data_IF_677737502687
#
_entry.id   IF_677737502687
#
_cell.length_a   1.000
_cell.length_b   1.000
_cell.length_c   1.000
_cell.angle_alpha   90.00
_cell.angle_beta   90.00
_cell.angle_gamma   90.00
#
_symmetry.space_group_name_H-M   'P 1'
#
loop_
_entity.id
_entity.type
_entity.pdbx_description
1 polymer ?
#
# COMPACT_ATOMS: atom_id res chain seq x y z
N UNK A 1 -71.85 -5.60 47.82
CA UNK A 1 -70.58 -4.47 47.92
C UNK A 1 -69.53 -5.00 48.90
N UNK A 2 -68.77 -5.76 48.20
CA UNK A 2 -67.37 -5.95 48.67
C UNK A 2 -66.75 -6.85 47.34
N UNK A 3 -65.31 -6.40 47.56
CA UNK A 3 -64.06 -6.73 46.09
C UNK A 3 -64.22 -5.83 44.94
N UNK A 4 -63.67 -4.69 45.45
CA UNK A 4 -62.97 -3.70 44.45
C UNK A 4 -61.79 -3.07 44.68
N UNK A 5 -61.27 -2.85 45.92
CA UNK A 5 -60.32 -2.41 46.76
C UNK A 5 -58.75 -3.27 46.33
N UNK A 6 -58.83 -4.11 45.99
CA UNK A 6 -57.49 -5.27 46.24
C UNK A 6 -56.45 -5.08 44.70
N UNK A 7 -57.22 -4.74 43.42
CA UNK A 7 -56.54 -4.86 42.31
C UNK A 7 -55.72 -3.48 41.65
N UNK A 8 -56.10 -2.32 42.33
CA UNK A 8 -55.31 -0.90 41.97
C UNK A 8 -53.78 -0.93 42.72
N UNK A 9 -53.50 -1.59 43.75
CA UNK A 9 -52.55 -1.49 44.64
C UNK A 9 -51.22 -2.56 44.34
N UNK A 10 -51.85 -3.38 43.69
CA UNK A 10 -50.47 -4.19 43.02
C UNK A 10 -50.15 -3.89 41.78
N UNK A 11 -50.58 -3.04 41.05
CA UNK A 11 -50.41 -2.22 39.69
C UNK A 11 -49.56 -1.34 39.72
N UNK A 12 -49.54 -0.41 41.03
CA UNK A 12 -48.73 0.08 41.04
C UNK A 12 -47.37 0.23 41.79
N UNK A 13 -47.73 -1.16 43.14
CA UNK A 13 -46.02 -1.87 43.14
C UNK A 13 -45.44 -2.49 41.91
N UNK A 14 -45.97 -2.74 40.50
CA UNK A 14 -45.15 -3.20 39.91
C UNK A 14 -44.82 -2.40 39.01
N UNK A 15 -45.12 -1.14 38.67
CA UNK A 15 -44.76 -0.13 37.92
C UNK A 15 -43.42 0.30 38.44
N UNK A 16 -43.31 0.55 39.63
CA UNK A 16 -42.10 1.06 40.77
C UNK A 16 -40.57 0.21 40.53
N UNK A 17 -40.63 -0.64 39.88
CA UNK A 17 -39.58 -1.54 39.96
C UNK A 17 -38.51 -1.64 38.32
N UNK A 18 -39.37 -0.98 37.70
CA UNK A 18 -39.06 -0.68 36.39
C UNK A 18 -38.24 0.21 35.85
N UNK A 19 -37.31 0.92 36.78
CA UNK A 19 -36.19 2.02 36.49
C UNK A 19 -35.32 2.23 37.57
N UNK A 20 -34.93 0.53 38.09
CA UNK A 20 -33.40 0.62 38.26
C UNK A 20 -32.57 -0.30 36.64
N UNK A 21 -32.43 0.31 36.10
CA UNK A 21 -31.41 0.18 34.79
C UNK A 21 -30.17 0.96 35.52
N UNK A 22 -29.66 -0.02 36.72
CA UNK A 22 -28.57 0.04 37.62
C UNK A 22 -27.46 0.31 36.21
N UNK A 23 -26.97 1.07 35.89
CA UNK A 23 -25.92 1.40 34.79
C UNK A 23 -24.70 0.97 35.77
N UNK A 24 -24.47 -0.47 35.30
CA UNK A 24 -23.12 -0.85 36.05
C UNK A 24 -21.53 -0.83 35.42
N UNK A 25 -21.77 0.47 34.51
CA UNK A 25 -20.58 1.26 34.77
C UNK A 25 -20.21 2.28 34.91
N UNK A 26 -21.29 3.10 35.83
CA UNK A 26 -20.95 4.18 36.49
C UNK A 26 -19.40 4.14 37.22
N UNK A 27 -18.77 5.20 37.09
CA UNK A 27 -17.38 5.33 37.21
C UNK A 27 -15.88 4.67 36.75
N UNK A 28 -16.51 3.35 35.07
CA UNK A 28 -15.90 3.09 34.80
C UNK A 28 -15.79 3.39 33.24
N UNK A 29 -14.79 3.54 33.15
CA UNK A 29 -14.19 4.04 31.28
C UNK A 29 -13.97 2.86 30.73
N UNK A 30 -15.06 2.96 29.90
CA UNK A 30 -14.72 1.66 28.49
C UNK A 30 -15.03 2.34 27.24
N UNK A 31 -14.39 1.09 26.64
CA UNK A 31 -14.13 1.84 24.97
C UNK A 31 -15.81 1.36 24.32
N UNK A 32 -16.34 2.38 23.74
CA UNK A 32 -17.80 1.65 23.55
C UNK A 32 -17.95 1.33 21.63
N UNK A 33 -16.55 2.08 20.86
CA UNK A 33 -16.98 1.87 19.47
C UNK A 33 -15.47 1.81 19.21
N UNK A 34 -15.03 1.26 18.04
CA UNK A 34 -13.90 1.22 17.06
C UNK A 34 -14.28 1.29 15.93
N UNK A 35 -12.97 2.22 15.19
CA UNK A 35 -12.85 2.11 13.20
C UNK A 35 -12.56 0.42 13.16
N UNK A 36 -12.58 -0.55 13.58
CA UNK A 36 -11.29 -1.81 13.48
C UNK A 36 -12.16 -2.58 14.07
N UNK A 37 -11.90 -4.21 13.58
CA UNK A 37 -13.03 -5.45 14.41
C UNK A 37 -11.62 -6.15 14.88
N UNK A 38 -11.69 -7.42 13.99
CA UNK A 38 -10.43 -8.56 14.07
C UNK A 38 -9.56 -8.35 13.37
N UNK A 39 -10.07 -7.96 12.06
CA UNK A 39 -8.59 -7.47 11.44
C UNK A 39 -8.39 -5.95 10.58
N UNK A 40 -7.39 -5.47 10.51
CA UNK A 40 -6.94 -4.47 10.27
C UNK A 40 -6.19 -4.26 9.49
N UNK A 41 -5.72 -3.41 8.17
CA UNK A 41 -4.95 -2.69 7.69
C UNK A 41 -4.07 -2.20 8.20
N UNK A 42 -2.51 -2.53 7.19
CA UNK A 42 -1.12 -2.17 8.53
C UNK A 42 -0.95 -1.33 8.33
N UNK A 43 -1.50 -0.32 7.62
CA UNK A 43 -1.02 1.35 7.41
C UNK A 43 -2.20 1.84 8.21
N UNK A 44 -3.34 1.02 9.26
CA UNK A 44 -4.95 1.55 9.82
C UNK A 44 -4.72 2.35 10.91
N UNK A 45 -5.00 3.67 11.15
CA UNK A 45 -5.43 4.55 12.12
C UNK A 45 -6.46 3.84 13.05
N UNK A 46 -6.12 3.88 14.31
CA UNK A 46 -7.11 3.14 15.17
C UNK A 46 -7.53 4.22 16.09
N UNK A 47 -8.98 4.13 15.65
CA UNK A 47 -10.05 4.92 16.56
C UNK A 47 -10.81 4.52 17.59
N UNK A 48 -10.85 4.76 18.57
CA UNK A 48 -11.48 3.95 19.85
C UNK A 48 -12.29 5.58 20.53
N UNK A 49 -13.14 5.27 20.87
CA UNK A 49 -14.64 6.03 21.04
C UNK A 49 -14.95 5.51 22.73
N UNK A 50 -14.78 6.64 23.55
CA UNK A 50 -15.19 6.21 24.81
C UNK A 50 -16.58 6.79 25.42
N UNK A 51 -17.27 5.81 26.83
CA UNK A 51 -18.14 6.41 27.24
C UNK A 51 -18.23 7.76 28.24
N UNK A 52 -17.16 8.41 28.18
CA UNK A 52 -17.15 9.50 28.92
C UNK A 52 -15.90 10.48 28.26
N UNK A 53 -16.33 11.94 28.54
CA UNK A 53 -15.52 13.05 28.31
C UNK A 53 -14.30 12.72 28.75
N UNK A 54 -12.93 12.72 28.13
CA UNK A 54 -11.71 12.63 29.07
C UNK A 54 -10.74 14.09 28.95
N UNK A 55 -11.14 14.52 27.54
CA UNK A 55 -10.09 15.78 27.57
C UNK A 55 -11.03 16.93 27.31
N UNK A 56 -10.73 18.06 27.90
CA UNK A 56 -11.03 18.92 27.28
C UNK A 56 -10.70 20.03 25.85
N UNK A 57 -11.84 20.70 25.00
CA UNK A 57 -11.46 20.99 23.71
C UNK A 57 -10.45 21.46 23.79
N UNK A 58 -9.19 22.35 24.37
CA UNK A 58 -8.29 22.80 24.28
C UNK A 58 -7.31 21.36 23.95
N UNK A 59 -7.45 20.24 23.97
CA UNK A 59 -6.38 19.50 23.82
C UNK A 59 -6.75 18.78 22.55
N UNK A 60 -7.91 19.13 21.73
CA UNK A 60 -8.59 18.50 20.84
C UNK A 60 -7.44 18.77 19.91
N UNK A 61 -7.29 17.98 18.76
CA UNK A 61 -6.54 18.11 17.67
C UNK A 61 -4.93 18.49 18.04
N UNK A 62 -4.28 18.18 19.07
CA UNK A 62 -3.02 18.34 19.61
C UNK A 62 -2.28 16.97 19.12
N UNK A 63 -1.25 16.51 18.60
CA UNK A 63 -0.81 15.27 18.04
C UNK A 63 0.37 15.28 19.61
N UNK A 64 -0.11 13.63 20.46
CA UNK A 64 0.68 13.92 21.58
C UNK A 64 1.32 12.58 21.26
N UNK A 65 2.61 12.52 22.34
CA UNK A 65 3.38 10.77 22.01
C UNK A 65 2.86 9.99 23.34
N UNK A 66 1.99 10.75 24.40
CA UNK A 66 1.99 9.71 25.58
C UNK A 66 1.25 8.57 25.10
N UNK A 67 1.59 7.32 25.53
CA UNK A 67 1.41 6.29 25.58
C UNK A 67 -0.27 5.85 26.34
N UNK A 68 -0.94 6.09 25.40
CA UNK A 68 -2.36 5.73 25.74
C UNK A 68 -3.13 4.73 26.07
N UNK A 69 -2.42 3.96 24.64
CA UNK A 69 -2.40 2.35 24.36
C UNK A 69 -1.06 1.53 24.51
N UNK A 70 -1.03 0.26 24.74
CA UNK A 70 -0.10 -0.70 25.20
C UNK A 70 -0.15 -2.09 24.12
N UNK A 71 0.44 -1.65 22.97
CA UNK A 71 0.83 -2.89 22.04
C UNK A 71 1.64 -4.22 22.01
N UNK A 72 0.93 -5.22 22.11
CA UNK A 72 1.98 -6.41 22.33
C UNK A 72 1.92 -7.24 20.57
N UNK A 73 2.44 -7.12 19.74
CA UNK A 73 3.91 -6.51 19.72
C UNK A 73 4.29 -4.71 19.49
N UNK A 74 5.10 -4.62 20.16
CA UNK A 74 5.36 -2.88 20.31
C UNK A 74 4.91 -2.34 18.95
N UNK A 75 4.26 -1.51 18.85
CA UNK A 75 4.52 -0.21 18.18
C UNK A 75 4.27 1.33 18.90
N UNK A 76 5.53 2.16 17.61
CA UNK A 76 5.19 3.07 18.46
C UNK A 76 4.35 3.83 17.67
N UNK A 77 3.76 5.22 17.94
CA UNK A 77 2.79 6.02 17.37
C UNK A 77 2.90 7.27 17.96
N UNK A 78 1.92 8.43 17.20
CA UNK A 78 1.27 9.57 18.10
C UNK A 78 -0.23 9.26 17.99
N UNK A 79 -0.73 10.14 19.09
CA UNK A 79 -2.06 10.06 19.50
C UNK A 79 -2.51 11.51 19.68
N UNK A 80 -3.66 11.26 19.14
CA UNK A 80 -4.76 12.89 18.75
C UNK A 80 -6.23 12.50 19.45
N UNK A 81 -6.37 13.77 20.03
CA UNK A 81 -8.06 13.83 20.47
C UNK A 81 -8.57 14.74 19.11
N UNK A 82 -9.69 13.76 18.75
CA UNK A 82 -10.67 14.38 17.76
C UNK A 82 -12.29 15.17 17.98
N UNK A 83 -12.06 14.32 19.69
CA UNK A 83 -13.43 14.68 20.31
C UNK A 83 -13.40 14.69 21.88
N UNK A 84 -14.02 14.63 22.54
CA UNK A 84 -12.87 15.11 23.90
C UNK A 84 -13.66 13.12 24.37
N UNK A 85 -13.65 12.33 23.54
CA UNK A 85 -14.29 11.09 23.96
C UNK A 85 -13.80 10.30 22.78
N UNK A 86 -12.40 10.80 21.82
CA UNK A 86 -12.52 10.00 20.83
C UNK A 86 -10.75 10.17 20.81
N UNK A 87 -10.33 9.21 20.49
CA UNK A 87 -9.20 9.03 20.39
C UNK A 87 -8.36 8.43 19.16
N UNK A 88 -7.09 8.94 18.78
CA UNK A 88 -6.95 8.56 17.06
C UNK A 88 -5.46 7.95 17.85
N UNK A 89 -5.19 7.19 17.54
CA UNK A 89 -3.59 6.65 17.41
C UNK A 89 -3.27 6.24 15.88
N UNK A 90 -2.01 6.98 15.25
CA UNK A 90 -1.56 6.89 14.48
C UNK A 90 -0.52 6.25 14.03
N UNK A 91 0.07 4.91 13.84
CA UNK A 91 1.56 4.52 14.16
C UNK A 91 2.56 4.78 13.49
N UNK A 92 3.37 5.03 13.68
CA UNK A 92 5.10 5.59 13.58
C UNK A 92 5.76 4.38 12.50
N UNK A 93 5.12 3.39 12.55
CA UNK A 93 5.10 2.37 11.09
C UNK A 93 4.24 1.33 11.20
N UNK A 94 3.97 0.27 9.34
CA UNK A 94 3.02 -0.32 9.33
C UNK A 94 2.94 -1.12 10.89
N UNK A 95 1.45 -1.87 11.22
CA UNK A 95 1.33 -2.95 11.86
C UNK A 95 2.13 -3.99 10.69
N UNK A 96 3.08 -5.26 11.58
CA UNK A 96 3.65 -6.00 11.38
C UNK A 96 2.96 -7.12 10.25
N UNK A 97 3.49 -7.57 8.98
CA UNK A 97 2.32 -8.46 8.42
C UNK A 97 1.99 -9.54 8.78
N UNK A 98 0.87 -10.02 8.82
CA UNK A 98 0.47 -11.29 9.45
C UNK A 98 0.74 -11.70 10.85
N UNK A 99 0.28 -10.55 11.45
CA UNK A 99 0.71 -10.65 13.20
C UNK A 99 -0.40 -10.22 14.17
N UNK A 100 -0.77 -11.18 14.89
CA UNK A 100 -1.83 -11.03 16.01
C UNK A 100 -1.14 -10.07 17.36
N UNK A 101 -1.99 -8.94 17.21
CA UNK A 101 -1.57 -7.78 18.41
C UNK A 101 -2.75 -8.09 19.18
N UNK A 102 -2.16 -7.31 20.39
CA UNK A 102 -2.92 -7.17 21.52
C UNK A 102 -2.83 -5.24 21.81
N UNK A 103 -3.71 -4.79 22.21
CA UNK A 103 -4.12 -3.57 22.48
C UNK A 103 -4.73 -3.26 23.75
N UNK A 104 -3.69 -2.86 25.10
CA UNK A 104 -4.41 -2.51 25.96
C UNK A 104 -4.47 -0.96 26.78
N UNK A 105 -5.35 -0.70 27.21
CA UNK A 105 -5.39 0.69 27.45
C UNK A 105 -4.85 1.10 28.66
N UNK A 106 -3.79 2.32 28.43
CA UNK A 106 -2.81 2.52 29.80
C UNK A 106 -3.81 3.38 30.65
N UNK A 107 -3.25 3.68 32.02
CA UNK A 107 -3.82 4.61 32.76
C UNK A 107 -3.62 5.67 32.94
N UNK A 108 -2.45 6.15 31.94
CA UNK A 108 -2.33 7.29 31.10
C UNK A 108 -3.45 8.02 30.40
N UNK A 109 -4.54 7.21 30.16
CA UNK A 109 -6.09 8.16 29.19
C UNK A 109 -6.61 8.93 30.73
N UNK A 110 -6.27 8.31 31.31
CA UNK A 110 -6.99 9.21 32.58
C UNK A 110 -6.07 10.34 33.11
N UNK A 111 -5.16 11.15 32.81
CA UNK A 111 -4.11 11.71 33.32
C UNK A 111 -5.42 13.47 33.12
N UNK A 112 -5.54 13.49 31.88
CA UNK A 112 -6.56 14.74 31.59
C UNK A 112 -8.15 14.39 32.07
N UNK A 113 -8.58 13.76 32.93
CA UNK A 113 -9.82 13.23 32.96
C UNK A 113 -10.96 14.53 33.43
N UNK A 114 -12.07 14.50 32.99
CA UNK A 114 -12.53 15.70 33.60
C UNK A 114 -13.58 14.89 34.72
N UNK A 115 -13.91 14.01 35.37
CA UNK A 115 -14.04 13.24 36.29
C UNK A 115 -13.41 12.54 37.10
N UNK A 116 -13.64 12.65 37.94
CA UNK A 116 -12.64 12.60 39.29
C UNK A 116 -12.15 10.81 39.55
N UNK A 117 -13.55 10.14 39.65
CA UNK A 117 -13.49 8.87 40.07
C UNK A 117 -13.87 7.89 39.03
N UNK A 118 -12.76 7.98 37.64
CA UNK A 118 -13.05 7.20 36.86
C UNK A 118 -11.76 6.41 37.02
N UNK A 119 -12.51 4.51 36.72
CA UNK A 119 -11.28 3.83 36.55
C UNK A 119 -11.68 2.88 35.37
N UNK A 120 -10.39 2.07 35.19
CA UNK A 120 -10.78 1.26 33.80
C UNK A 120 -11.48 0.31 33.56
N UNK A 121 -12.09 -0.12 32.96
CA UNK A 121 -12.50 -1.85 32.92
C UNK A 121 -11.63 -2.60 32.08
N UNK A 122 -10.94 -3.47 33.06
CA UNK A 122 -10.50 -4.32 32.38
C UNK A 122 -10.81 -5.42 31.41
N UNK A 123 -12.20 -5.53 31.76
CA UNK A 123 -12.90 -6.59 30.17
C UNK A 123 -12.80 -5.54 28.99
N UNK A 124 -13.19 -4.25 28.80
CA UNK A 124 -13.61 -3.72 27.84
C UNK A 124 -12.10 -2.76 27.36
N UNK A 125 -11.10 -2.80 27.97
CA UNK A 125 -9.98 -2.21 27.52
C UNK A 125 -8.70 -3.47 26.57
N UNK A 126 -9.17 -4.20 26.79
CA UNK A 126 -7.88 -5.66 26.05
C UNK A 126 -8.72 -5.84 25.02
N UNK A 127 -8.00 -5.48 23.81
CA UNK A 127 -8.76 -5.47 22.61
C UNK A 127 -7.33 -6.65 21.67
N UNK A 128 -7.87 -7.37 20.86
CA UNK A 128 -6.99 -8.27 19.81
C UNK A 128 -7.34 -8.01 18.97
N UNK A 129 -6.78 -7.83 17.78
CA UNK A 129 -6.78 -7.70 16.42
C UNK A 129 -5.75 -8.29 15.59
N UNK A 130 -5.23 -8.59 14.12
CA UNK A 130 -4.64 -9.03 13.57
C UNK A 130 -4.30 -8.28 12.17
N UNK A 131 -3.60 -7.99 11.16
CA UNK A 131 -3.10 -7.72 10.11
C UNK A 131 -3.70 -8.68 9.23
N UNK A 132 -4.31 -8.64 7.81
CA UNK A 132 -4.22 -10.07 6.84
C UNK A 132 -2.95 -10.93 6.87
N UNK A 133 -3.21 -12.62 7.22
CA UNK A 133 -2.47 -12.94 7.01
C UNK A 133 -2.12 -13.67 5.67
N UNK A 134 -0.45 -13.81 5.18
CA UNK A 134 -0.24 -14.34 4.32
C UNK A 134 -1.29 -14.96 3.35
N UNK A 135 -0.95 -14.88 2.18
CA UNK A 135 -2.17 -15.64 1.40
C UNK A 135 -1.88 -15.52 -0.36
N UNK A 136 -1.92 -16.26 -0.95
CA UNK A 136 -1.55 -16.45 -2.62
C UNK A 136 -2.66 -15.46 -3.09
N UNK A 137 -2.81 -14.51 -3.69
CA UNK A 137 -4.02 -13.68 -4.36
C UNK A 137 -3.94 -14.38 -5.81
N UNK A 138 -3.51 -14.60 -6.26
CA UNK A 138 -3.50 -14.88 -7.63
C UNK A 138 -2.37 -15.69 -8.01
N UNK A 139 -2.61 -17.03 -8.87
CA UNK A 139 -1.53 -17.83 -9.37
C UNK A 139 -1.65 -18.16 -10.75
N UNK A 140 -0.77 -17.84 -12.11
CA UNK A 140 -0.84 -17.85 -13.24
C UNK A 140 0.82 -19.05 -13.89
N UNK A 141 -0.16 -19.80 -14.91
CA UNK A 141 1.16 -20.24 -15.48
C UNK A 141 0.94 -20.53 -16.89
N UNK A 142 2.52 -19.97 -17.55
CA UNK A 142 2.24 -19.77 -18.95
C UNK A 142 3.12 -20.71 -19.64
N UNK A 143 3.56 -20.75 -20.95
CA UNK A 143 4.13 -21.88 -22.16
C UNK A 143 4.96 -20.83 -22.23
N UNK A 144 6.51 -20.97 -21.85
CA UNK A 144 7.53 -20.03 -22.51
C UNK A 144 8.45 -20.61 -23.32
N UNK A 145 9.54 -20.12 -24.19
CA UNK A 145 10.72 -20.62 -25.08
C UNK A 145 11.86 -20.89 -23.64
N UNK A 146 12.62 -21.78 -23.68
CA UNK A 146 13.29 -21.59 -22.76
C UNK A 146 14.60 -20.82 -23.12
N UNK A 147 15.20 -19.90 -22.23
CA UNK A 147 16.39 -19.13 -22.74
C UNK A 147 17.52 -19.51 -22.90
N UNK A 148 18.28 -20.72 -22.49
CA UNK A 148 18.89 -21.76 -22.84
C UNK A 148 19.03 -22.03 -24.14
N UNK A 149 17.65 -22.72 -24.61
CA UNK A 149 17.27 -23.55 -25.60
C UNK A 149 16.09 -23.38 -26.73
N UNK A 150 15.79 -22.35 -27.36
CA UNK A 150 14.51 -22.03 -28.27
C UNK A 150 14.01 -23.00 -28.36
N UNK A 151 14.56 -24.25 -28.72
CA UNK A 151 14.05 -25.39 -29.09
C UNK A 151 13.39 -26.19 -28.09
N UNK A 152 12.93 -25.79 -26.50
CA UNK A 152 12.77 -26.32 -25.74
C UNK A 152 11.70 -25.62 -24.75
N UNK A 153 10.65 -26.07 -24.40
CA UNK A 153 9.72 -25.60 -23.59
C UNK A 153 9.80 -25.47 -22.14
N UNK A 154 9.18 -24.42 -21.89
CA UNK A 154 9.34 -24.41 -20.16
C UNK A 154 7.86 -23.73 -19.76
N UNK A 155 7.60 -23.86 -18.34
CA UNK A 155 6.15 -23.31 -17.68
C UNK A 155 7.12 -22.02 -16.90
N UNK A 156 6.70 -20.87 -17.21
CA UNK A 156 6.43 -20.05 -16.01
C UNK A 156 5.81 -19.94 -15.28
N UNK A 157 5.56 -19.69 -14.19
CA UNK A 157 5.01 -19.55 -13.01
C UNK A 157 4.69 -17.99 -12.24
N UNK A 158 3.47 -17.32 -11.99
CA UNK A 158 3.63 -16.26 -11.82
C UNK A 158 2.76 -16.62 -10.46
N UNK A 159 3.50 -16.12 -9.27
CA UNK A 159 2.74 -16.13 -7.57
C UNK A 159 2.44 -14.93 -7.32
N UNK A 160 1.46 -14.35 -6.78
CA UNK A 160 0.93 -12.58 -6.52
C UNK A 160 0.37 -13.76 -4.82
N UNK A 161 1.44 -12.98 -3.91
CA UNK A 161 0.87 -12.86 -2.40
C UNK A 161 0.53 -11.51 -2.23
N UNK A 162 -0.14 -11.82 -0.75
CA UNK A 162 -0.75 -10.03 -0.83
C UNK A 162 0.27 -9.19 0.60
N UNK A 163 1.35 -9.94 0.55
CA UNK A 163 2.58 -9.67 1.74
C UNK A 163 3.75 -10.28 0.80
N UNK A 164 4.79 -9.16 1.12
CA UNK A 164 6.16 -9.79 0.59
C UNK A 164 6.66 -11.24 1.52
N UNK A 165 7.52 -12.15 0.48
CA UNK A 165 8.19 -13.65 0.92
C UNK A 165 9.00 -13.61 0.27
N UNK A 166 10.16 -14.19 0.92
CA UNK A 166 11.49 -14.31 0.79
C UNK A 166 11.51 -15.51 -0.30
N UNK A 167 12.17 -15.25 -1.37
CA UNK A 167 12.50 -16.25 -1.98
C UNK A 167 13.21 -17.58 -2.16
N UNK A 168 14.29 -17.45 -1.15
CA UNK A 168 14.80 -18.31 -0.19
C UNK A 168 14.32 -19.28 0.28
N UNK A 169 13.43 -18.70 1.32
CA UNK A 169 12.41 -19.16 2.06
C UNK A 169 11.16 -19.84 1.65
N UNK A 170 10.40 -19.40 0.71
CA UNK A 170 9.82 -19.86 -0.04
C UNK A 170 10.34 -21.43 -0.83
N UNK A 171 11.56 -21.23 -1.11
CA UNK A 171 12.12 -22.73 -1.68
C UNK A 171 12.03 -24.46 -0.66
N UNK A 172 12.01 -23.80 0.21
CA UNK A 172 11.75 -24.61 1.55
C UNK A 172 10.68 -25.27 1.62
N UNK A 173 9.34 -23.90 1.31
CA UNK A 173 8.37 -24.38 1.94
C UNK A 173 7.55 -25.07 0.49
N UNK A 174 7.82 -24.67 -0.57
CA UNK A 174 6.63 -24.93 -2.22
C UNK A 174 6.81 -25.79 -2.83
N UNK A 175 6.25 -26.99 -2.77
CA UNK A 175 6.00 -28.01 -3.98
C UNK A 175 5.30 -27.27 -4.89
N UNK A 176 6.16 -28.00 -6.28
CA UNK A 176 4.68 -27.88 -7.41
C UNK A 176 5.08 -29.03 -8.13
N UNK A 177 3.66 -29.51 -8.37
CA UNK A 177 3.48 -30.68 -9.13
C UNK A 177 2.20 -29.79 -10.59
N UNK A 178 2.63 -31.06 -11.67
CA UNK A 178 2.09 -30.66 -13.05
C UNK A 178 0.97 -32.39 -13.00
N UNK A 179 0.03 -32.24 -13.12
CA UNK A 179 -1.20 -33.37 -13.21
C UNK A 179 -1.13 -34.35 -12.12
N UNK A 180 -0.35 -34.06 -10.61
CA UNK A 180 -0.39 -34.90 -9.69
C UNK A 180 0.86 -35.17 -9.70
N UNK A 181 1.87 -35.28 -10.15
CA UNK A 181 3.76 -35.46 -10.46
C UNK A 181 4.05 -34.28 -9.96
N UNK A 182 5.12 -34.48 -8.86
CA UNK A 182 5.88 -33.80 -8.31
C UNK A 182 6.55 -33.45 -9.90
N UNK A 183 7.09 -32.15 -9.65
CA UNK A 183 8.36 -31.86 -10.59
C UNK A 183 9.05 -30.72 -10.11
N UNK A 184 10.27 -30.26 -10.57
CA UNK A 184 11.67 -29.67 -10.19
C UNK A 184 11.72 -28.31 -10.78
N UNK A 185 11.41 -27.31 -9.95
CA UNK A 185 10.93 -25.61 -10.47
C UNK A 185 12.52 -25.50 -10.12
N UNK A 186 12.35 -23.84 -10.31
CA UNK A 186 13.52 -22.68 -10.15
C UNK A 186 12.93 -21.56 -10.05
N UNK A 187 12.95 -20.90 -8.67
CA UNK A 187 12.87 -19.62 -8.31
C UNK A 187 13.50 -18.84 -8.72
N UNK A 188 12.84 -17.66 -9.86
CA UNK A 188 13.87 -16.49 -10.57
C UNK A 188 14.07 -15.34 -10.20
N UNK A 189 13.33 -15.10 -9.09
CA UNK A 189 12.97 -13.90 -8.21
C UNK A 189 14.29 -14.03 -7.37
N UNK A 190 15.11 -12.92 -7.20
CA UNK A 190 16.25 -12.92 -6.00
C UNK A 190 15.81 -12.07 -4.90
N UNK A 191 14.98 -11.53 -4.84
CA UNK A 191 14.74 -10.71 -3.66
C UNK A 191 13.21 -10.87 -3.18
N UNK A 192 13.38 -10.59 -1.66
CA UNK A 192 11.53 -10.15 -1.53
C UNK A 192 10.79 -9.46 -2.02
N UNK A 193 9.58 -10.14 -2.62
CA UNK A 193 8.53 -8.94 -3.33
C UNK A 193 7.45 -9.71 -2.65
N UNK A 194 6.21 -8.96 -3.13
CA UNK A 194 4.83 -10.08 -3.48
C UNK A 194 4.29 -10.47 -4.04
N UNK A 195 5.49 -10.25 -5.81
CA UNK A 195 5.27 -11.07 -6.89
C UNK A 195 6.46 -12.08 -7.18
N UNK A 196 6.37 -13.24 -7.20
CA UNK A 196 7.70 -14.24 -7.54
C UNK A 196 7.59 -14.73 -9.00
N UNK A 197 8.49 -15.06 -9.94
CA UNK A 197 8.34 -16.08 -10.33
C UNK A 197 9.05 -17.30 -10.38
N UNK A 198 8.40 -18.53 -11.19
CA UNK A 198 9.32 -19.40 -10.88
C UNK A 198 8.91 -20.18 -12.59
N UNK A 199 9.83 -21.19 -12.62
CA UNK A 199 10.21 -22.02 -13.87
C UNK A 199 9.86 -23.09 -13.20
N UNK A 200 8.74 -24.12 -14.03
CA UNK A 200 9.58 -25.53 -14.75
C UNK A 200 10.32 -25.81 -15.58
N UNK A 201 11.44 -26.82 -15.65
CA UNK A 201 12.16 -26.89 -16.74
C UNK A 201 11.85 -28.18 -17.43
N UNK A 202 12.07 -28.80 -18.83
CA UNK A 202 12.34 -29.44 -19.41
C UNK A 202 10.72 -30.42 -19.29
N UNK A 203 9.54 -29.80 -19.41
CA UNK A 203 8.52 -30.52 -19.61
C UNK A 203 8.41 -30.99 -21.24
N UNK A 204 7.44 -32.25 -21.02
CA UNK A 204 7.39 -32.81 -22.10
C UNK A 204 6.05 -32.57 -22.78
N UNK A 205 6.16 -31.46 -24.38
CA UNK A 205 5.19 -30.73 -24.40
C UNK A 205 3.70 -31.78 -24.82
N UNK A 206 2.66 -31.93 -24.30
CA UNK A 206 1.91 -32.28 -24.44
C UNK A 206 0.92 -31.38 -25.14
N UNK A 207 0.07 -31.33 -26.44
CA UNK A 207 -1.17 -30.45 -26.82
C UNK A 207 -2.37 -30.93 -25.80
N UNK A 208 -2.57 -30.67 -24.61
CA UNK A 208 -3.72 -31.23 -23.39
C UNK A 208 -3.43 -30.18 -22.29
N UNK A 209 -4.66 -29.58 -21.78
CA UNK A 209 -4.59 -29.10 -20.76
C UNK A 209 -3.72 -29.82 -19.32
N UNK A 210 -3.22 -28.79 -18.76
CA UNK A 210 -2.17 -29.26 -17.78
C UNK A 210 -2.99 -28.58 -16.33
N UNK A 211 -3.28 -29.83 -15.33
CA UNK A 211 -3.19 -29.20 -13.91
C UNK A 211 -1.95 -28.94 -13.07
N UNK A 212 -1.43 -27.81 -13.04
CA UNK A 212 -0.49 -27.26 -12.30
C UNK A 212 -1.22 -26.98 -10.61
N UNK A 213 -0.15 -27.34 -9.78
CA UNK A 213 -1.08 -27.06 -8.58
C UNK A 213 0.59 -26.99 -7.50
N UNK A 214 -0.07 -25.75 -7.16
CA UNK A 214 1.09 -25.57 -5.92
C UNK A 214 0.79 -25.97 -4.70
N UNK A 215 1.78 -26.41 -3.61
CA UNK A 215 1.59 -26.20 -1.84
C UNK A 215 2.42 -25.24 -1.35
N UNK A 216 2.07 -24.74 -0.14
CA UNK A 216 2.98 -24.17 0.47
C UNK A 216 2.99 -24.82 2.00
N UNK A 217 3.51 -25.42 2.37
CA UNK A 217 3.85 -26.54 3.40
C UNK A 217 4.08 -25.22 4.86
N UNK A 218 3.47 -25.32 5.96
CA UNK A 218 3.55 -24.86 6.90
C UNK A 218 4.70 -24.31 7.35
N UNK A 219 5.22 -23.30 8.47
CA UNK A 219 6.13 -22.47 8.61
C UNK A 219 7.06 -21.99 7.83
N UNK A 220 6.65 -21.54 6.70
CA UNK A 220 7.11 -20.43 6.04
C UNK A 220 6.66 -19.12 6.26
N UNK A 221 8.08 -18.09 6.73
CA UNK A 221 8.15 -17.00 7.36
C UNK A 221 7.52 -16.28 6.43
N UNK A 222 7.21 -15.06 7.32
CA UNK A 222 6.68 -13.82 6.54
C UNK A 222 7.67 -12.76 6.61
N UNK A 223 8.32 -12.12 5.64
CA UNK A 223 8.90 -11.12 6.06
C UNK A 223 8.55 -9.91 6.94
N UNK A 224 9.53 -9.30 7.70
CA UNK A 224 8.88 -8.09 8.32
C UNK A 224 7.92 -8.52 9.26
N UNK A 225 7.78 -9.76 9.78
CA UNK A 225 6.73 -10.42 10.90
C UNK A 225 7.62 -11.49 11.20
N UNK A 226 7.38 -11.91 12.86
CA UNK A 226 7.22 -13.31 13.76
C UNK A 226 6.72 -14.10 13.57
N UNK A 227 5.25 -13.72 12.26
CA UNK A 227 4.56 -15.01 12.43
C UNK A 227 5.49 -15.79 11.12
N UNK A 228 4.78 -16.98 10.99
CA UNK A 228 4.57 -18.47 9.94
C UNK A 228 3.90 -18.82 9.77
N UNK A 229 3.38 -19.28 8.32
CA UNK A 229 2.39 -20.14 8.00
C UNK A 229 1.88 -21.20 8.87
N UNK A 230 0.43 -21.28 9.30
CA UNK A 230 0.43 -22.34 10.81
C UNK A 230 0.01 -23.13 10.13
N UNK A 231 -0.62 -23.28 8.65
CA UNK A 231 -1.33 -24.35 7.87
C UNK A 231 -0.52 -25.02 6.16
N UNK A 232 -0.85 -25.61 5.57
CA UNK A 232 -0.31 -25.70 4.32
C UNK A 232 -1.58 -24.97 3.67
N UNK A 233 -0.94 -24.19 2.53
CA UNK A 233 -1.74 -23.65 1.47
C UNK A 233 -1.53 -24.10 0.00
N UNK A 234 -2.59 -24.73 -0.48
CA UNK A 234 -2.55 -24.95 -1.48
C UNK A 234 -3.64 -24.53 -2.34
N UNK A 235 -3.09 -24.19 -3.82
CA UNK A 235 -3.96 -23.51 -4.94
C UNK A 235 -3.41 -24.03 -6.42
N UNK A 236 -4.38 -24.10 -7.30
CA UNK A 236 -4.13 -24.89 -8.50
C UNK A 236 -4.53 -23.78 -10.10
N UNK A 237 -3.85 -23.95 -10.50
CA UNK A 237 -4.37 -23.66 -12.24
C UNK A 237 -4.44 -24.39 -12.89
N UNK A 238 -5.14 -23.88 -14.54
CA UNK A 238 -4.98 -24.93 -15.71
C UNK A 238 -3.83 -24.24 -16.20
N UNK A 239 -3.02 -25.10 -17.15
CA UNK A 239 -2.09 -24.60 -18.17
C UNK A 239 -2.81 -24.67 -19.92
N UNK A 240 -3.14 -24.07 -20.56
CA UNK A 240 -3.78 -23.93 -21.73
C UNK A 240 -3.02 -25.00 -22.64
N UNK A 241 -3.26 -25.35 -23.10
CA UNK A 241 -2.91 -26.10 -24.16
C UNK A 241 -2.15 -24.99 -25.02
N UNK A 242 -0.73 -25.89 -25.66
CA UNK A 242 0.24 -24.72 -26.09
C UNK A 242 -0.42 -24.48 -27.92
N UNK A 243 -1.43 -24.95 -28.39
CA UNK A 243 -2.60 -25.02 -29.70
C UNK A 243 -3.23 -23.79 -29.71
N UNK A 244 -3.63 -23.42 -28.41
CA UNK A 244 -4.80 -22.49 -27.90
C UNK A 244 -3.68 -21.29 -27.26
N UNK A 245 -4.21 -20.03 -27.71
CA UNK A 245 -3.59 -18.83 -26.95
C UNK A 245 -4.18 -17.87 -26.24
N UNK A 246 -4.45 -17.97 -24.91
CA UNK A 246 -5.49 -17.27 -23.96
C UNK A 246 -4.92 -15.84 -23.42
N UNK A 247 -5.69 -14.88 -23.07
CA UNK A 247 -5.63 -14.40 -22.10
C UNK A 247 -6.01 -14.67 -20.91
N UNK A 248 -4.56 -14.60 -20.27
CA UNK A 248 -5.03 -15.55 -18.51
C UNK A 248 -5.41 -13.45 -17.81
N UNK A 249 -5.05 -12.50 -18.21
CA UNK A 249 -5.60 -11.50 -17.14
C UNK A 249 -4.96 -10.07 -17.75
N UNK A 250 -5.04 -9.03 -16.99
CA UNK A 250 -4.98 -7.74 -17.64
C UNK A 250 -4.74 -6.91 -16.42
N UNK A 251 -3.31 -6.55 -16.30
CA UNK A 251 -3.10 -5.49 -15.22
C UNK A 251 -2.48 -3.83 -15.95
N UNK A 252 -3.27 -2.86 -15.12
CA UNK A 252 -3.11 -1.58 -15.58
C UNK A 252 -2.06 -0.59 -14.53
N UNK A 253 -1.17 0.13 -14.86
CA UNK A 253 -0.52 0.55 -14.52
C UNK A 253 -0.81 2.01 -15.09
N UNK A 254 0.09 3.40 -14.08
CA UNK A 254 -0.36 4.92 -14.57
C UNK A 254 0.75 5.68 -13.43
N UNK A 255 2.06 6.29 -14.41
CA UNK A 255 2.73 6.74 -13.32
C UNK A 255 2.70 8.17 -13.63
N UNK A 256 1.51 8.88 -13.82
CA UNK A 256 1.71 9.74 -13.65
C UNK A 256 2.07 10.56 -15.11
N UNK A 257 2.61 10.71 -16.01
CA UNK A 257 2.78 10.59 -17.40
C UNK A 257 2.51 9.91 -18.58
N UNK A 258 2.01 8.52 -18.48
CA UNK A 258 2.01 8.09 -19.35
C UNK A 258 1.01 6.47 -18.24
N UNK A 259 0.21 5.66 -19.11
CA UNK A 259 -0.45 4.48 -18.51
C UNK A 259 0.10 3.07 -19.61
N UNK A 260 0.31 1.90 -18.63
CA UNK A 260 0.62 0.93 -19.16
C UNK A 260 -0.24 -0.14 -19.02
N UNK A 261 -0.20 -0.96 -19.57
CA UNK A 261 -1.09 -2.50 -19.68
C UNK A 261 -0.98 -3.31 -19.95
N UNK A 262 -0.24 -3.77 -18.65
CA UNK A 262 0.00 -5.46 -19.39
C UNK A 262 -0.95 -6.56 -19.64
N UNK A 263 -0.43 -7.82 -20.62
CA UNK A 263 -1.96 -8.62 -20.90
C UNK A 263 -0.87 -9.85 -20.92
N UNK A 264 -1.39 -10.61 -19.77
CA UNK A 264 -1.00 -11.87 -19.46
C UNK A 264 -1.95 -12.68 -20.66
N UNK A 265 -0.58 -13.76 -20.97
CA UNK A 265 -1.12 -14.61 -21.97
C UNK A 265 -0.64 -15.82 -21.26
N UNK A 266 -1.76 -16.93 -21.77
CA UNK A 266 -0.96 -18.49 -21.48
C UNK A 266 0.21 -18.78 -22.36
N UNK A 267 0.67 -18.26 -23.30
CA UNK A 267 2.07 -18.58 -23.80
C UNK A 267 2.98 -17.42 -24.10
N UNK A 268 3.89 -17.06 -24.68
CA UNK A 268 4.37 -16.28 -25.35
C UNK A 268 4.17 -15.92 -26.66
N UNK A 269 4.15 -14.87 -27.45
CA UNK A 269 3.42 -14.46 -28.51
C UNK A 269 4.67 -13.62 -29.41
N UNK A 270 4.24 -14.49 -30.46
CA UNK A 270 5.18 -14.17 -31.71
C UNK A 270 5.13 -12.19 -31.42
N UNK A 271 6.41 -11.30 -31.77
CA UNK A 271 5.92 -10.05 -31.28
C UNK A 271 5.49 -9.72 -33.25
N UNK A 272 5.62 -10.19 -34.10
CA UNK A 272 5.18 -9.90 -35.25
C UNK A 272 3.51 -9.49 -35.72
N UNK A 273 2.88 -8.31 -35.75
CA UNK A 273 1.66 -8.18 -36.43
C UNK A 273 0.75 -7.40 -34.80
N UNK A 274 1.27 -7.68 -33.60
CA UNK A 274 0.65 -7.68 -32.10
C UNK A 274 -0.46 -6.12 -32.42
N UNK A 275 0.22 -5.26 -32.95
CA UNK A 275 -0.02 -3.76 -32.73
C UNK A 275 -1.29 -4.28 -33.65
N UNK A 276 -1.30 -4.34 -34.62
CA UNK A 276 -2.67 -4.57 -35.62
C UNK A 276 -3.72 -5.43 -34.95
N UNK A 277 -3.77 -6.21 -34.13
CA UNK A 277 -4.69 -7.11 -33.37
C UNK A 277 -5.59 -6.14 -32.34
N UNK A 278 -4.47 -5.36 -32.00
CA UNK A 278 -5.11 -4.27 -30.60
C UNK A 278 -5.97 -2.94 -31.47
N UNK A 279 -7.07 -2.76 -30.32
CA UNK A 279 -7.52 -1.47 -30.87
C UNK A 279 -7.83 -1.34 -29.56
N UNK A 280 -8.00 0.10 -29.16
CA UNK A 280 -8.08 0.87 -27.72
C UNK A 280 -9.31 2.16 -28.00
N UNK A 281 -10.22 2.00 -27.43
CA UNK A 281 -11.27 3.04 -27.48
C UNK A 281 -12.00 3.52 -26.16
N UNK A 282 -11.45 4.99 -25.90
CA UNK A 282 -11.67 5.81 -27.14
C UNK A 282 -9.78 5.53 -27.65
N UNK A 283 -10.04 5.75 -28.96
CA UNK A 283 -9.17 6.19 -29.78
C UNK A 283 -7.69 6.69 -29.24
N UNK A 284 -6.96 5.71 -28.94
CA UNK A 284 -4.88 6.32 -28.45
C UNK A 284 -3.53 5.99 -29.32
N UNK A 285 -3.02 6.61 -29.35
CA UNK A 285 -1.20 6.04 -29.19
C UNK A 285 -0.80 5.06 -28.59
N UNK A 286 -0.09 4.32 -29.42
CA UNK A 286 0.50 3.11 -28.06
C UNK A 286 1.57 2.60 -28.77
N UNK A 287 2.31 2.28 -27.95
CA UNK A 287 3.81 1.13 -28.66
C UNK A 287 3.37 0.03 -28.07
N UNK A 288 3.74 -1.24 -28.46
CA UNK A 288 3.71 -2.54 -27.70
C UNK A 288 5.46 -2.71 -27.52
N UNK A 289 5.70 -3.62 -26.30
CA UNK A 289 6.76 -4.30 -26.07
C UNK A 289 6.12 -5.76 -25.15
N UNK A 290 7.30 -6.59 -25.85
CA UNK A 290 7.10 -7.79 -25.52
C UNK A 290 7.91 -8.45 -24.60
N UNK A 291 6.72 -9.44 -24.01
CA UNK A 291 7.18 -10.17 -22.42
C UNK A 291 7.27 -11.76 -22.65
N UNK A 292 7.98 -12.50 -21.62
CA UNK A 292 8.26 -13.82 -21.75
C UNK A 292 6.36 -14.25 -21.72
N UNK A 293 5.55 -13.60 -21.27
CA UNK A 293 4.16 -14.17 -20.41
C UNK A 293 3.18 -13.15 -21.42
N UNK A 294 3.62 -12.25 -22.38
CA UNK A 294 2.45 -11.34 -22.74
C UNK A 294 3.48 -10.44 -23.56
N UNK A 295 2.32 -9.49 -23.37
CA UNK A 295 3.04 -7.82 -24.32
C UNK A 295 2.20 -6.37 -23.22
N UNK A 296 3.10 -5.46 -23.07
CA UNK A 296 2.65 -4.06 -22.50
C UNK A 296 2.51 -3.29 -23.39
N UNK A 297 1.03 -2.71 -23.29
CA UNK A 297 0.69 -1.57 -24.56
C UNK A 297 1.13 -0.37 -23.31
N UNK A 298 1.84 0.36 -23.83
CA UNK A 298 2.12 1.72 -23.28
C UNK A 298 1.79 2.55 -24.10
N UNK A 299 1.06 3.93 -23.32
CA UNK A 299 0.73 5.16 -24.36
C UNK A 299 0.81 6.46 -22.98
N UNK A 300 1.34 7.63 -23.62
CA UNK A 300 1.02 8.88 -22.81
C UNK A 300 -0.29 9.45 -23.50
N UNK A 301 -1.26 8.97 -23.84
CA UNK A 301 -2.33 9.57 -24.28
C UNK A 301 -3.35 8.48 -22.87
N UNK A 302 -3.18 7.51 -22.46
CA UNK A 302 -3.63 7.22 -21.22
C UNK A 302 -3.72 7.77 -19.55
N UNK A 303 -4.94 8.16 -19.54
CA UNK A 303 -5.62 9.27 -18.56
C UNK A 303 -6.17 8.67 -17.31
N UNK A 304 -5.69 9.31 -16.09
CA UNK A 304 -6.19 8.11 -15.08
C UNK A 304 -8.00 9.10 -14.99
N UNK A 305 -9.11 7.97 -14.45
CA UNK A 305 -10.11 8.33 -14.22
C UNK A 305 -10.89 8.04 -15.40
N UNK A 306 -9.94 7.83 -16.24
CA UNK A 306 -11.00 7.30 -17.90
C UNK A 306 -10.96 6.23 -17.90
N UNK A 307 -11.87 5.43 -18.27
CA UNK A 307 -12.60 4.00 -18.95
C UNK A 307 -12.00 3.48 -20.10
N UNK A 308 -11.41 2.96 -20.59
CA UNK A 308 -10.73 2.38 -21.95
C UNK A 308 -11.58 1.08 -21.91
N UNK A 309 -11.79 0.81 -23.65
CA UNK A 309 -11.97 -0.33 -24.19
C UNK A 309 -10.95 -1.16 -24.80
N UNK A 310 -10.99 -2.23 -24.38
CA UNK A 310 -9.43 -3.14 -24.80
C UNK A 310 -9.85 -4.15 -25.42
N UNK A 311 -9.60 -4.03 -26.68
CA UNK A 311 -10.26 -5.15 -27.83
C UNK A 311 -8.97 -5.73 -28.27
N UNK A 312 -8.45 -7.25 -28.71
CA UNK A 312 -7.42 -8.01 -28.97
C UNK A 312 -8.19 -9.06 -29.76
N UNK A 313 -8.04 -8.59 -31.22
CA UNK A 313 -8.62 -9.49 -32.44
C UNK A 313 -8.10 -10.75 -32.13
N UNK A 314 -9.17 -12.13 -32.93
CA UNK A 314 -8.28 -13.28 -32.97
C UNK A 314 -7.35 -13.22 -33.97
N UNK A 315 -6.43 -14.73 -33.79
CA UNK A 315 -5.70 -14.42 -34.65
C UNK A 315 -3.85 -14.24 -33.65
N UNK A 316 -4.23 -13.84 -33.16
CA UNK A 316 -3.02 -13.52 -32.07
C UNK A 316 -2.52 -15.06 -31.92
N UNK A 317 -0.61 -15.28 -32.88
CA UNK A 317 0.02 -16.12 -32.72
C UNK A 317 1.05 -16.65 -31.23
N UNK A 318 0.83 -17.57 -30.93
CA UNK A 318 2.00 -17.94 -29.89
C UNK A 318 2.92 -18.46 -30.58
N UNK A 319 4.28 -18.49 -29.67
CA UNK A 319 5.43 -19.21 -30.24
C UNK A 319 5.82 -20.66 -30.52
N UNK A 320 4.36 -21.55 -29.87
CA UNK A 320 4.83 -22.46 -30.39
C UNK A 320 3.13 -22.91 -31.12
N UNK A 321 3.10 -22.19 -31.97
CA UNK A 321 2.25 -22.40 -33.44
C UNK A 321 0.96 -22.34 -32.69
N UNK A 322 0.72 -22.12 -31.73
CA UNK A 322 -0.89 -21.72 -31.01
C UNK A 322 -1.12 -20.33 -31.56
N UNK A 323 -2.93 -20.41 -31.51
CA UNK A 323 -3.63 -19.03 -31.93
C UNK A 323 -4.77 -18.47 -30.54
N UNK A 324 -5.14 -17.60 -30.68
CA UNK A 324 -6.40 -16.99 -30.35
C UNK A 324 -7.68 -17.28 -31.11
N UNK A 325 -8.34 -17.86 -31.03
CA UNK A 325 -9.53 -18.04 -31.72
C UNK A 325 -10.77 -17.30 -31.17
N UNK A 326 -10.62 -16.27 -30.76
CA UNK A 326 -11.84 -15.71 -30.62
C UNK A 326 -10.82 -14.32 -29.75
N UNK A 327 -11.79 -12.77 -30.01
CA UNK A 327 -11.46 -11.66 -30.18
C UNK A 327 -11.72 -11.30 -28.18
N UNK A 328 -11.08 -10.69 -27.93
CA UNK A 328 -11.12 -10.56 -26.41
C UNK A 328 -11.11 -9.14 -26.13
N UNK A 329 -12.00 -8.70 -24.93
CA UNK A 329 -12.66 -7.75 -24.48
C UNK A 329 -12.42 -7.42 -23.20
N UNK A 330 -11.92 -6.44 -22.97
CA UNK A 330 -11.48 -6.05 -21.63
C UNK A 330 -11.70 -4.32 -21.33
N UNK A 331 -12.63 -3.70 -20.32
CA UNK A 331 -12.78 -2.56 -19.85
C UNK A 331 -11.18 -2.27 -19.15
N UNK A 332 -10.32 -1.20 -19.10
CA UNK A 332 -9.19 -0.84 -18.46
C UNK A 332 -9.56 0.03 -17.90
N UNK A 333 -9.23 0.60 -16.61
CA UNK A 333 -9.05 1.77 -15.99
C UNK A 333 -7.81 1.76 -14.96
N UNK A 334 -6.74 2.91 -14.75
CA UNK A 334 -5.72 3.17 -14.06
C UNK A 334 -6.24 3.59 -12.87
N UNK A 335 -7.57 3.61 -12.24
CA UNK A 335 -8.10 3.93 -11.41
C UNK A 335 -7.30 5.18 -10.50
N UNK A 336 -7.23 5.79 -9.59
CA UNK A 336 -6.68 7.55 -8.99
C UNK A 336 -5.52 7.17 -8.99
N UNK A 337 -4.56 8.26 -8.84
CA UNK A 337 -3.15 8.51 -9.57
C UNK A 337 -2.75 8.42 -7.58
N UNK A 338 -1.17 7.62 -7.64
CA UNK A 338 -0.66 7.62 -6.55
C UNK A 338 -0.30 8.79 -6.08
N UNK A 339 -0.14 9.45 -5.14
CA UNK A 339 -0.05 10.93 -4.79
C UNK A 339 1.53 10.41 -4.95
N UNK A 340 2.32 11.90 -5.69
CA UNK A 340 3.31 11.86 -5.53
C UNK A 340 3.84 13.37 -5.72
N UNK A 341 5.08 13.12 -5.34
CA UNK A 341 6.32 14.95 -5.20
C UNK A 341 8.01 14.44 -5.76
N UNK A 342 8.09 14.63 -6.88
CA UNK A 342 9.81 14.26 -7.74
C UNK A 342 9.96 15.43 -8.04
N UNK A 343 11.18 15.42 -7.33
CA UNK A 343 12.30 16.40 -7.86
C UNK A 343 12.68 15.95 -9.65
N UNK A 344 12.57 16.89 -10.68
CA UNK A 344 13.13 16.71 -12.48
C UNK A 344 13.99 16.05 -12.12
N UNK A 345 15.19 16.60 -11.70
CA UNK A 345 16.37 16.26 -11.52
C UNK A 345 16.53 15.24 -10.48
N UNK A 346 16.94 14.17 -10.89
CA UNK A 346 16.98 12.69 -9.56
C UNK A 346 18.48 13.22 -8.85
N UNK A 347 19.39 14.14 -9.46
CA UNK A 347 21.26 14.38 -8.80
C UNK A 347 20.85 15.51 -7.83
N UNK A 348 21.86 15.37 -7.19
CA UNK A 348 22.28 16.89 -6.19
C UNK A 348 22.50 18.24 -7.05
N UNK A 349 21.44 19.39 -7.22
CA UNK A 349 21.61 20.39 -8.40
C UNK A 349 22.52 20.70 -7.56
N UNK A 350 23.77 21.67 -8.77
CA UNK A 350 25.03 22.89 -8.19
C UNK A 350 23.88 24.06 -9.06
N UNK A 351 23.95 25.05 -8.11
CA UNK A 351 23.09 26.44 -8.63
C UNK A 351 24.32 27.50 -8.68
N UNK A 352 24.71 27.77 -9.99
CA UNK A 352 25.96 28.20 -10.32
C UNK A 352 25.36 29.94 -10.04
N UNK A 353 26.31 31.30 -9.23
CA UNK A 353 26.15 32.69 -9.37
C UNK A 353 25.39 32.89 -10.73
N UNK A 354 25.81 32.12 -11.73
CA UNK A 354 25.84 32.89 -13.34
C UNK A 354 25.06 31.90 -14.21
N UNK A 355 24.20 31.02 -13.70
CA UNK A 355 23.27 30.19 -14.36
C UNK A 355 21.85 30.51 -13.83
N UNK A 356 20.64 29.61 -14.06
CA UNK A 356 19.60 29.48 -13.88
C UNK A 356 18.88 28.81 -12.62
N UNK A 357 18.58 29.45 -11.33
CA UNK A 357 18.30 29.41 -10.09
C UNK A 357 17.23 28.95 -10.03
N UNK A 358 16.68 27.90 -10.82
CA UNK A 358 15.47 27.00 -10.70
C UNK A 358 15.26 25.51 -10.95
N UNK A 359 14.56 25.08 -9.78
CA UNK A 359 14.65 23.68 -9.36
C UNK A 359 12.69 23.36 -9.71
N UNK A 360 12.79 22.55 -10.63
CA UNK A 360 11.52 22.13 -11.01
C UNK A 360 10.82 20.92 -10.31
N UNK A 361 10.22 20.72 -9.74
CA UNK A 361 9.04 19.96 -8.73
C UNK A 361 8.10 19.20 -9.77
N UNK A 362 7.91 17.98 -10.17
CA UNK A 362 6.41 17.32 -10.22
C UNK A 362 5.79 16.77 -9.27
N UNK A 363 3.95 17.48 -9.31
CA UNK A 363 3.22 16.97 -8.47
C UNK A 363 2.38 16.27 -8.63
N UNK A 364 2.01 14.89 -8.23
CA UNK A 364 0.74 14.43 -8.51
C UNK A 364 -0.27 13.63 -7.32
N UNK A 365 -1.64 14.32 -7.59
CA UNK A 365 -2.41 13.39 -6.86
C UNK A 365 -2.42 14.74 -5.46
N UNK A 366 -1.89 15.53 -5.22
CA UNK A 366 -2.02 16.38 -3.77
C UNK A 366 -1.99 17.70 -4.07
N UNK A 367 -3.24 18.09 -2.97
CA UNK A 367 -3.90 19.35 -3.47
C UNK A 367 -2.60 20.62 -2.78
N UNK A 368 -1.94 20.13 -1.86
CA UNK A 368 -1.37 21.67 -1.25
C UNK A 368 -0.08 20.62 -0.66
N UNK A 369 1.12 21.95 -1.29
CA UNK A 369 2.26 21.39 -0.86
C UNK A 369 2.86 22.21 0.28
N UNK A 370 4.14 21.86 0.97
CA UNK A 370 4.70 22.83 1.73
C UNK A 370 6.16 23.03 1.35
N UNK A 371 7.08 23.73 0.78
CA UNK A 371 8.20 23.92 0.32
C UNK A 371 9.27 24.53 2.03
N UNK A 372 9.71 23.86 2.02
CA UNK A 372 10.33 23.91 3.54
C UNK A 372 11.81 24.54 2.83
N UNK A 373 12.73 25.47 3.37
CA UNK A 373 14.39 25.42 2.57
C UNK A 373 15.35 25.29 4.15
N UNK A 374 16.28 24.41 4.18
CA UNK A 374 16.96 25.14 5.28
C UNK A 374 18.61 24.87 4.76
N UNK A 375 19.46 25.60 5.92
CA UNK A 375 20.83 25.87 5.19
C UNK A 375 21.65 25.04 6.50
N UNK A 376 22.11 24.08 6.03
CA UNK A 376 23.46 23.62 6.72
C UNK A 376 23.90 24.40 7.57
N UNK A 377 24.45 24.29 8.74
CA UNK A 377 25.53 24.95 8.75
C UNK A 377 27.04 24.74 8.55
N UNK A 378 28.18 25.76 8.32
CA UNK A 378 29.47 24.94 7.60
C UNK A 378 30.03 24.41 8.67
N UNK A 379 30.11 24.02 10.16
CA UNK A 379 30.72 23.62 11.05
C UNK A 379 30.48 22.18 10.99
N UNK A 380 29.19 22.01 10.14
CA UNK A 380 28.35 20.33 9.86
C UNK A 380 28.33 19.82 9.43
N UNK A 381 28.62 20.23 7.91
CA UNK A 381 28.90 19.76 6.57
C UNK A 381 29.19 18.46 6.85
N UNK A 382 30.06 18.20 7.27
CA UNK A 382 30.51 16.68 7.19
C UNK A 382 30.04 15.63 8.32
N UNK A 383 29.40 16.50 9.21
CA UNK A 383 28.78 15.39 9.73
C UNK A 383 26.87 15.19 9.27
N UNK A 384 26.62 16.11 8.40
CA UNK A 384 26.18 16.53 7.56
C UNK A 384 25.84 15.15 6.42
N UNK A 385 27.10 15.18 5.67
CA UNK A 385 27.14 13.92 4.50
C UNK A 385 27.14 13.04 4.96
N UNK A 386 27.58 12.95 6.87
CA UNK A 386 27.58 11.62 7.00
C UNK A 386 26.29 10.73 7.33
N UNK A 387 25.66 11.50 8.32
CA UNK A 387 24.69 11.17 8.75
C UNK A 387 23.14 11.84 8.63
N UNK A 388 22.88 13.10 7.69
CA UNK A 388 21.94 13.76 7.31
C UNK A 388 20.99 13.26 6.46
N UNK A 389 21.21 12.19 5.92
CA UNK A 389 20.27 11.03 5.00
C UNK A 389 19.53 10.57 6.13
N UNK A 390 18.17 10.52 6.25
CA UNK A 390 17.42 9.28 7.55
C UNK A 390 16.52 8.72 6.12
N UNK A 391 15.92 7.58 6.91
CA UNK A 391 15.22 7.19 6.50
C UNK A 391 13.62 7.36 7.03
N UNK A 392 12.65 7.74 6.10
CA UNK A 392 11.09 7.98 6.68
C UNK A 392 9.97 6.53 6.68
N UNK A 393 9.56 6.17 7.19
CA UNK A 393 8.14 5.61 7.41
C UNK A 393 7.07 6.36 7.05
N UNK A 394 6.33 5.68 6.52
CA UNK A 394 4.71 6.78 6.26
C UNK A 394 3.31 6.06 6.36
N UNK A 395 2.30 6.15 6.28
CA UNK A 395 1.65 5.43 6.34
C UNK A 395 -0.03 6.15 5.82
N UNK A 396 -0.31 5.73 4.81
CA UNK A 396 -1.61 6.54 3.86
C UNK A 396 -2.86 5.72 4.61
N UNK A 397 -3.35 6.86 5.11
CA UNK A 397 -4.90 6.63 5.88
C UNK A 397 -5.99 5.77 4.94
N UNK A 398 -5.84 5.74 4.08
CA UNK A 398 -7.06 5.07 2.73
C UNK A 398 -6.61 3.59 2.61
N UNK A 399 -5.56 2.80 2.66
CA UNK A 399 -5.45 1.90 2.19
C UNK A 399 -4.97 1.48 0.97
N UNK A 400 -4.52 2.01 0.20
CA UNK A 400 -4.61 1.96 -1.40
C UNK A 400 -2.90 2.05 -1.47
N UNK A 401 -2.20 2.31 -0.85
CA UNK A 401 -0.55 2.34 -1.09
C UNK A 401 0.12 2.05 0.01
N UNK A 402 -0.41 0.91 0.31
CA UNK A 402 0.80 0.16 0.59
C UNK A 402 2.31 0.49 1.68
N UNK A 403 2.73 -0.10 2.00
CA UNK A 403 4.36 0.35 3.15
C UNK A 403 5.19 1.55 1.48
N UNK A 404 5.64 2.68 2.07
CA UNK A 404 6.17 3.00 1.45
C UNK A 404 7.30 3.80 2.33
N UNK A 405 9.05 3.35 2.14
CA UNK A 405 9.74 3.56 2.53
C UNK A 405 10.32 5.59 2.00
N UNK A 406 10.30 6.29 2.45
CA UNK A 406 11.19 7.56 2.11
C UNK A 406 12.50 7.81 2.53
N UNK A 407 13.03 8.28 1.47
CA UNK A 407 14.35 9.28 2.62
C UNK A 407 14.02 10.75 2.07
N UNK A 408 15.11 11.35 3.45
CA UNK A 408 14.75 12.78 3.60
C UNK A 408 16.17 12.91 4.13
N UNK A 409 16.32 14.62 4.04
CA UNK A 409 17.45 15.20 4.61
C UNK A 409 17.06 15.88 6.12
N UNK A 410 17.39 15.30 7.20
CA UNK A 410 17.01 15.69 8.13
C UNK A 410 18.30 17.16 8.72
N UNK A 411 17.55 18.46 7.96
CA UNK A 411 18.15 19.65 7.60
C UNK A 411 18.17 20.11 9.17
N UNK A 412 17.09 20.13 9.98
CA UNK A 412 16.69 20.69 11.30
C UNK A 412 17.86 20.43 11.98
N UNK A 413 18.77 19.53 12.46
CA UNK A 413 19.12 19.04 13.16
C UNK A 413 20.75 19.73 13.23
N UNK A 414 21.35 19.66 11.60
CA UNK A 414 22.28 20.31 11.11
C UNK A 414 22.70 21.38 10.98
N UNK A 415 21.19 22.26 10.52
CA UNK A 415 21.33 23.82 10.29
C UNK A 415 19.82 24.39 10.48
N UNK A 416 19.63 25.40 9.66
CA UNK A 416 18.60 26.56 9.87
C UNK A 416 17.86 26.65 9.14
N UNK A 417 16.11 26.85 9.37
CA UNK A 417 15.41 27.05 8.20
C UNK A 417 15.48 28.34 7.78
N UNK A 418 15.38 28.22 6.64
CA UNK A 418 15.48 29.91 6.09
C UNK A 418 14.44 30.27 5.13
N UNK A 419 13.31 29.48 5.02
CA UNK A 419 11.83 29.47 4.84
C UNK A 419 11.49 28.66 4.50
N UNK A 420 9.73 28.52 4.67
CA UNK A 420 8.56 27.72 4.74
C UNK A 420 7.58 28.45 4.15
N UNK A 421 7.20 27.85 2.73
CA UNK A 421 6.01 28.71 2.05
C UNK A 421 5.12 27.09 1.38
N UNK A 422 3.81 27.32 1.31
CA UNK A 422 2.85 26.77 1.25
C UNK A 422 2.37 26.81 -0.66
N UNK A 423 2.05 26.09 -1.42
CA UNK A 423 1.96 26.58 -2.71
C UNK A 423 0.22 25.51 -3.13
N UNK A 424 -0.55 26.06 -3.33
CA UNK A 424 -2.09 25.30 -3.85
C UNK A 424 -1.81 24.86 -5.14
N UNK A 425 -1.65 22.96 -5.15
CA UNK A 425 -1.45 22.87 -6.44
C UNK A 425 -1.96 23.04 -7.72
N UNK A 426 -3.76 23.33 -7.18
CA UNK A 426 -4.20 23.25 -8.52
C UNK A 426 -4.03 24.85 -9.63
N UNK A 427 -3.04 26.21 -8.61
CA UNK A 427 -2.61 26.51 -9.28
C UNK A 427 -1.15 26.69 -10.19
N UNK A 428 -0.37 25.53 -9.81
CA UNK A 428 0.95 25.54 -11.07
C UNK A 428 0.54 25.21 -12.28
N UNK A 429 1.61 25.50 -13.15
CA UNK A 429 1.37 24.71 -14.26
C UNK A 429 1.27 23.64 -14.59
N UNK A 430 0.11 22.68 -15.19
CA UNK A 430 0.15 21.74 -15.78
C UNK A 430 1.06 20.87 -16.31
N UNK A 431 1.48 19.33 -16.07
CA UNK A 431 2.67 19.06 -16.65
C UNK A 431 2.15 17.35 -16.34
N UNK A 432 1.73 16.95 -18.01
CA UNK A 432 1.05 15.73 -18.28
C UNK A 432 -0.41 15.73 -17.81
N UNK A 433 -0.82 14.68 -16.52
CA UNK A 433 -1.61 14.48 -15.30
C UNK A 433 -1.18 15.27 -14.10
N UNK A 434 -0.22 15.62 -14.07
CA UNK A 434 -0.16 16.58 -13.06
C UNK A 434 0.68 17.52 -12.82
N UNK A 435 1.05 18.40 -12.06
CA UNK A 435 2.13 19.69 -11.96
C UNK A 435 2.98 19.82 -12.03
N UNK A 436 3.11 21.36 -12.32
CA UNK A 436 5.06 21.79 -12.20
C UNK A 436 4.80 22.77 -11.32
N UNK A 437 5.94 22.55 -10.31
CA UNK A 437 6.34 23.60 -9.25
C UNK A 437 7.77 23.98 -9.59
N UNK A 438 8.05 25.21 -9.97
CA UNK A 438 9.18 26.05 -10.42
C UNK A 438 9.59 26.71 -9.42
N UNK A 439 10.87 26.42 -8.43
CA UNK A 439 11.21 26.99 -7.19
C UNK A 439 12.31 28.00 -7.91
N UNK A 440 12.09 28.81 -7.84
CA UNK A 440 12.91 30.08 -8.32
C UNK A 440 13.84 30.65 -6.87
N UNK A 441 15.34 30.49 -6.82
CA UNK A 441 15.97 30.84 -5.66
C UNK A 441 16.58 32.18 -5.77
N UNK A 442 16.62 33.03 -7.15
CA UNK A 442 17.04 34.37 -7.31
C UNK A 442 17.44 35.31 -6.15
N UNK A 443 15.79 35.23 -4.85
CA UNK A 443 15.46 36.20 -4.23
C UNK A 443 15.37 35.52 -3.23
N UNK A 444 15.46 34.22 -2.73
CA UNK A 444 15.22 33.39 -1.72
C UNK A 444 16.59 32.71 -0.65
N UNK A 445 17.60 33.16 -1.03
CA UNK A 445 18.62 32.22 -0.34
C UNK A 445 19.53 33.87 -0.10
N UNK A 446 20.21 34.38 0.77
CA UNK A 446 20.71 35.16 1.40
C UNK A 446 21.91 35.15 0.64
N UNK A 447 22.63 34.04 0.71
CA UNK A 447 24.30 34.09 0.14
C UNK A 447 23.66 32.73 -0.86
N UNK A 448 24.42 32.55 -1.96
CA UNK A 448 24.49 31.50 -3.06
C UNK A 448 25.72 30.48 -2.57
N UNK A 449 25.89 30.18 -1.10
CA UNK A 449 27.10 29.77 -0.49
C UNK A 449 26.99 28.96 0.40
N UNK A 450 27.24 27.41 0.36
CA UNK A 450 26.94 26.19 1.21
C UNK A 450 26.36 25.43 0.90
N UNK A 451 25.52 24.49 1.80
CA UNK A 451 24.52 23.26 1.36
C UNK A 451 23.02 23.60 2.27
N UNK A 452 22.18 23.79 1.17
CA UNK A 452 20.69 23.96 1.30
C UNK A 452 20.41 22.84 1.04
N UNK A 453 19.05 22.24 1.72
CA UNK A 453 18.52 21.38 2.18
C UNK A 453 16.69 22.06 1.59
N UNK A 454 16.07 21.49 0.63
CA UNK A 454 14.82 21.73 -0.11
C UNK A 454 14.00 20.69 0.50
N UNK A 455 13.39 20.54 0.81
CA UNK A 455 12.14 19.22 0.91
C UNK A 455 10.59 19.98 0.61
N UNK A 456 10.37 19.36 -0.47
CA UNK A 456 8.74 19.32 -0.74
C UNK A 456 7.80 18.45 0.41
N UNK A 457 6.57 18.37 0.64
CA UNK A 457 5.97 17.63 1.51
C UNK A 457 4.63 17.91 1.32
N UNK A 458 3.71 16.93 0.95
CA UNK A 458 2.50 17.33 1.19
C UNK A 458 1.64 17.31 2.58
N UNK A 459 1.23 18.22 2.54
CA UNK A 459 0.88 18.84 4.31
C UNK A 459 0.24 17.28 5.05
N UNK A 460 -1.10 16.99 4.33
CA UNK A 460 -2.23 16.15 4.64
C UNK A 460 -1.59 15.10 5.03
N UNK A 461 -0.39 14.29 3.45
CA UNK A 461 0.44 13.13 4.22
C UNK A 461 1.96 13.05 4.26
N UNK A 462 2.54 13.08 5.08
CA UNK A 462 3.88 13.53 5.31
C UNK A 462 4.87 12.20 4.55
N UNK A 463 4.50 11.34 3.91
CA UNK A 463 4.77 10.37 2.73
C UNK A 463 5.08 10.81 1.76
N UNK A 464 4.16 11.35 1.05
CA UNK A 464 4.22 12.13 -0.12
C UNK A 464 5.13 13.38 -0.25
N UNK A 465 6.58 13.33 0.16
CA UNK A 465 7.64 14.23 0.20
C UNK A 465 8.91 13.29 -0.44
N UNK A 466 9.54 14.46 -1.01
CA UNK A 466 11.07 14.71 -1.87
C UNK A 466 11.75 15.82 -1.04
N UNK A 467 13.05 15.26 -1.02
CA UNK A 467 13.83 16.20 -0.48
C UNK A 467 15.55 16.23 -1.25
N UNK A 468 15.76 17.45 -1.68
CA UNK A 468 17.16 17.66 -2.34
C UNK A 468 18.48 18.23 -1.35
#
# INVERSE_FOLDING_TARGET
MKHIFSTSFLLFVLSSCLIISCNRNAGKLVITDRNFKEEINQSENLVFTFNEDLVPDSLLYTWDTTEFMQFEPAIKGKYQWTSPNVLVFSPMQPFAPSTEFKAQLSERVLQNRLKKDLTLDPKSTNIHFHTPYLSVDNFTANWQKSASNQNKAVIGIDLLFNTEVNPQSLSEHLAVSVDGKKVAYNILSTTPATRLALQIADVSFKDAENKITIAINQGLPVVNSTWTTKKEMATETILVPPSNVEVLGIQADHNGDGGTVFVNLSQQVEPENIKSLIEISPKIDFDIENASNGFTIASNDFTPGNIYKLNIAKGLRGVFKGRMDSDYESPVSFGKLKPSIDFVEEKASYLSNKGYKNIAVKINGVDKVSVKISKVFENNIMSFMENGMQWGYDYSENGDYGYTDYQYYDADRFGSLISEQEFPVKKLAKSGSGFLLNLNFEDKLPQFEGIYVIEVRDKERNFVTDSK
#
